data_IF_979335154280
#
_entry.id   IF_979335154280
#
_cell.length_a   1.000
_cell.length_b   1.000
_cell.length_c   1.000
_cell.angle_alpha   90.00
_cell.angle_beta   90.00
_cell.angle_gamma   90.00
#
_symmetry.space_group_name_H-M   'P 1'
#
loop_
_entity.id
_entity.type
_entity.pdbx_description
1 polymer ?
#
# COMPACT_ATOMS: atom_id res chain seq x y z
N UNK A 1 13.69 -9.57 -11.43
CA UNK A 1 12.97 -9.44 -10.17
C UNK A 1 12.07 -10.76 -10.07
N UNK A 2 12.27 -11.73 -9.98
CA UNK A 2 11.07 -13.18 -9.80
C UNK A 2 9.71 -13.16 -9.56
N UNK A 3 8.99 -13.74 -9.68
CA UNK A 3 7.33 -13.27 -9.10
C UNK A 3 7.37 -13.35 -7.55
N UNK A 4 8.04 -14.10 -6.66
CA UNK A 4 8.13 -13.68 -5.59
C UNK A 4 8.83 -12.61 -4.74
N UNK A 5 9.68 -11.86 -5.24
CA UNK A 5 10.21 -10.80 -5.13
C UNK A 5 9.63 -9.40 -5.74
N UNK A 6 8.72 -9.93 -6.91
CA UNK A 6 7.50 -8.66 -7.18
C UNK A 6 6.66 -8.78 -6.30
N UNK A 7 6.03 -9.87 -5.67
CA UNK A 7 4.89 -9.77 -4.38
C UNK A 7 5.14 -9.27 -3.47
N UNK A 8 6.16 -9.71 -3.11
CA UNK A 8 7.43 -8.97 -1.56
C UNK A 8 7.15 -7.40 -2.27
N UNK A 9 7.86 -6.87 -2.85
CA UNK A 9 7.88 -5.38 -3.18
C UNK A 9 6.29 -4.67 -2.78
N UNK A 10 5.32 -5.23 -3.96
CA UNK A 10 4.35 -4.88 -3.40
C UNK A 10 3.74 -5.22 -1.85
N UNK A 11 3.90 -5.85 -1.48
CA UNK A 11 3.17 -6.59 -0.23
C UNK A 11 4.06 -5.04 0.74
N UNK A 12 5.42 -4.68 0.29
CA UNK A 12 5.84 -3.86 1.19
C UNK A 12 5.87 -2.62 1.45
N UNK A 13 5.58 -2.11 0.00
CA UNK A 13 4.55 -0.97 -0.26
C UNK A 13 3.66 -0.71 0.74
N UNK A 14 2.32 -1.90 0.45
CA UNK A 14 1.07 -1.65 1.00
C UNK A 14 0.82 -1.87 2.46
N UNK A 15 2.17 -2.72 2.87
CA UNK A 15 2.47 -2.36 4.38
C UNK A 15 2.69 -1.09 5.16
N UNK A 16 3.63 -0.40 4.48
CA UNK A 16 3.76 1.17 4.77
C UNK A 16 2.99 2.15 4.59
N UNK A 17 1.92 1.88 3.35
CA UNK A 17 0.86 2.54 3.24
C UNK A 17 -0.06 2.48 4.36
N UNK A 18 -0.29 1.25 5.15
CA UNK A 18 -1.45 0.49 6.36
C UNK A 18 -0.60 1.17 7.49
N UNK A 19 1.00 1.40 7.76
CA UNK A 19 0.88 1.38 8.95
C UNK A 19 1.27 3.39 8.79
N UNK A 20 1.04 4.05 7.79
CA UNK A 20 1.70 5.48 8.14
C UNK A 20 -0.02 6.43 7.93
N UNK A 21 -0.97 6.01 7.44
CA UNK A 21 -2.52 6.09 7.31
C UNK A 21 -2.71 5.81 9.32
N UNK A 22 -2.55 4.73 9.34
CA UNK A 22 -2.84 3.95 10.74
C UNK A 22 -2.20 4.87 12.22
N UNK A 23 -1.44 5.84 11.51
CA UNK A 23 -0.63 6.27 12.62
C UNK A 23 -1.43 7.72 12.82
N UNK A 24 -2.63 7.92 11.84
CA UNK A 24 -2.98 9.24 11.58
C UNK A 24 -4.60 9.47 11.76
N UNK A 25 -4.88 8.21 11.85
CA UNK A 25 -6.42 7.54 12.45
C UNK A 25 -6.42 7.95 13.72
N UNK A 26 -7.73 8.43 13.81
CA UNK A 26 -8.06 8.51 15.41
C UNK A 26 -8.15 7.05 16.17
N UNK A 27 -8.15 7.00 17.42
CA UNK A 27 -8.69 5.68 17.86
C UNK A 27 -10.03 4.95 17.18
N UNK A 28 -9.77 3.44 17.15
CA UNK A 28 -10.94 2.72 16.48
C UNK A 28 -12.29 2.72 16.99
N UNK A 29 -12.64 3.12 18.36
CA UNK A 29 -13.64 3.27 18.75
C UNK A 29 -14.49 4.97 18.47
N UNK A 30 -13.63 5.26 17.47
CA UNK A 30 -14.19 6.61 16.76
C UNK A 30 -14.51 6.67 15.89
N UNK A 31 -13.88 5.29 14.54
CA UNK A 31 -14.15 5.14 13.52
C UNK A 31 -15.22 4.37 13.24
N UNK A 32 -16.35 4.89 12.39
CA UNK A 32 -17.55 4.51 11.96
C UNK A 32 -17.38 3.17 11.53
N UNK A 33 -16.53 2.44 11.17
CA UNK A 33 -16.21 1.47 10.14
C UNK A 33 -15.76 1.72 8.73
N UNK A 34 -15.09 3.16 8.52
CA UNK A 34 -14.49 3.59 7.63
C UNK A 34 -12.89 2.84 6.84
N UNK A 35 -12.11 2.14 8.17
CA UNK A 35 -10.96 1.70 7.68
C UNK A 35 -11.31 -0.03 6.86
N UNK A 36 -12.11 0.37 5.64
CA UNK A 36 -12.05 -0.44 4.74
C UNK A 36 -11.00 -1.36 4.23
N UNK A 37 -10.27 0.03 3.59
CA UNK A 37 -9.20 -0.37 2.97
C UNK A 37 -7.98 -1.12 3.51
N UNK A 38 -7.88 -0.62 5.12
CA UNK A 38 -7.09 -1.22 6.08
C UNK A 38 -7.52 -2.82 6.18
N UNK A 39 -8.83 -3.14 6.70
CA UNK A 39 -9.15 -4.84 6.77
C UNK A 39 -8.77 -5.68 5.36
N UNK A 40 -9.02 -5.16 4.30
CA UNK A 40 -9.01 -6.00 3.10
C UNK A 40 -7.39 -5.86 2.48
N UNK A 41 -6.34 -4.89 2.68
CA UNK A 41 -5.21 -4.46 2.91
C UNK A 41 -4.04 -5.67 3.76
N UNK A 42 -4.48 -5.74 4.70
CA UNK A 42 -3.78 -6.94 5.56
C UNK A 42 -4.34 -8.03 5.24
N UNK A 43 -5.94 -8.44 4.83
CA UNK A 43 -6.35 -9.56 4.34
C UNK A 43 -5.35 -10.53 2.99
N UNK A 44 -5.67 -9.30 2.06
CA UNK A 44 -4.06 -9.32 0.82
C UNK A 44 -2.60 -10.18 1.73
N UNK A 45 -2.03 -8.82 2.57
CA UNK A 45 -1.00 -9.24 2.84
C UNK A 45 -0.38 -10.62 3.35
N UNK A 46 -2.00 -10.75 4.47
CA UNK A 46 -1.34 -12.54 5.16
C UNK A 46 -1.96 -13.62 3.82
N UNK A 47 -2.71 -13.33 2.67
CA UNK A 47 -2.88 -14.13 1.81
C UNK A 47 -2.82 -13.52 0.37
N UNK A 48 -2.64 -13.51 -0.14
CA UNK A 48 -2.24 -12.43 -1.52
C UNK A 48 -2.35 -12.95 -2.88
N UNK A 49 -3.95 -13.63 -2.39
CA UNK A 49 -4.63 -13.97 -4.01
C UNK A 49 -5.22 -13.30 -4.89
N UNK A 50 -5.14 -13.64 -6.02
CA UNK A 50 -5.88 -12.27 -7.23
C UNK A 50 -7.17 -11.72 -6.53
N UNK A 51 -8.34 -12.83 -5.67
CA UNK A 51 -9.39 -12.26 -5.50
C UNK A 51 -9.06 -10.99 -4.16
N UNK A 52 -8.13 -11.50 -2.97
CA UNK A 52 -7.84 -10.31 -2.17
C UNK A 52 -6.99 -8.87 -2.62
N UNK A 53 -6.54 -9.08 -3.90
CA UNK A 53 -5.85 -8.10 -4.60
C UNK A 53 -6.92 -7.40 -4.55
N UNK A 54 -8.03 -7.96 -5.90
CA UNK A 54 -8.80 -7.12 -6.34
C UNK A 54 -9.80 -6.50 -5.06
N UNK A 55 -9.87 -7.16 -4.00
CA UNK A 55 -10.91 -6.45 -3.05
C UNK A 55 -10.06 -5.16 -2.35
N UNK A 56 -8.96 -5.69 -1.89
CA UNK A 56 -8.25 -4.51 -1.59
C UNK A 56 -7.80 -3.07 -2.40
N UNK A 57 -7.74 -3.04 -3.83
CA UNK A 57 -7.76 -2.27 -4.99
C UNK A 57 -8.78 -1.60 -4.70
N UNK A 58 -10.13 -2.25 -4.95
CA UNK A 58 -11.51 -1.83 -4.90
C UNK A 58 -11.59 -0.80 -3.75
N UNK A 59 -11.34 -1.48 -2.61
CA UNK A 59 -11.26 -0.52 -1.43
C UNK A 59 -10.37 0.43 -1.36
N UNK A 60 -8.87 0.28 -1.17
CA UNK A 60 -8.16 1.69 -1.40
C UNK A 60 -8.70 2.47 -2.65
N UNK A 61 -9.12 2.70 -3.96
CA UNK A 61 -10.06 3.17 -4.86
C UNK A 61 -11.31 3.74 -4.27
N UNK A 62 -12.15 3.34 -3.75
CA UNK A 62 -13.19 3.91 -2.58
C UNK A 62 -13.29 4.73 -2.13
N UNK A 63 -11.49 4.44 -1.01
CA UNK A 63 -11.53 5.12 -0.13
C UNK A 63 -10.48 6.34 -0.49
N UNK A 64 -10.81 6.74 -1.29
CA UNK A 64 -9.41 7.65 -2.34
C UNK A 64 -10.37 8.78 -2.62
N UNK A 65 -11.33 8.17 -2.87
CA UNK A 65 -12.69 9.41 -4.44
C UNK A 65 -13.56 9.80 -3.30
N UNK A 66 -13.61 9.03 -1.77
CA UNK A 66 -14.86 9.60 -0.70
C UNK A 66 -13.84 10.87 0.09
N UNK A 67 -12.50 10.70 -0.22
CA UNK A 67 -11.46 11.43 0.62
C UNK A 67 -11.03 11.46 1.51
N UNK A 68 -10.71 9.91 1.81
CA UNK A 68 -9.83 9.55 2.70
C UNK A 68 -11.12 8.11 2.65
N UNK A 69 -10.51 7.60 4.15
CA UNK A 69 -11.18 6.97 5.31
C UNK A 69 -12.57 7.72 5.60
N UNK A 70 -13.45 8.41 4.68
CA UNK A 70 -14.46 9.01 4.92
C UNK A 70 -14.66 9.99 5.70
N UNK A 71 -13.06 10.60 6.82
CA UNK A 71 -13.75 11.42 7.49
C UNK A 71 -12.61 12.59 8.07
N UNK A 72 -11.44 11.95 7.45
CA UNK A 72 -9.60 12.94 7.91
C UNK A 72 -8.96 13.28 6.75
N UNK A 73 -9.84 13.47 5.61
CA UNK A 73 -8.95 14.14 4.19
C UNK A 73 -7.88 13.76 4.23
N UNK A 74 -7.39 12.71 3.88
CA UNK A 74 -5.76 12.04 3.61
C UNK A 74 -5.45 12.62 2.58
N UNK A 75 -4.42 13.37 2.15
CA UNK A 75 -3.92 13.34 0.97
C UNK A 75 -3.41 12.25 0.70
N UNK A 76 -4.13 12.12 -1.27
CA UNK A 76 -3.95 11.31 -2.02
C UNK A 76 -2.92 10.04 -1.79
N UNK A 77 -1.70 11.09 -1.81
CA UNK A 77 -0.21 10.23 -1.68
C UNK A 77 -0.48 8.67 -0.51
N UNK A 78 -1.11 8.97 0.27
CA UNK A 78 -1.19 8.31 1.42
C UNK A 78 -1.93 6.94 1.12
N UNK A 79 -3.14 6.93 0.35
CA UNK A 79 -3.63 6.14 -0.36
C UNK A 79 -3.55 5.35 -1.59
N UNK A 80 -3.03 6.03 -2.96
CA UNK A 80 -2.49 5.82 -3.86
C UNK A 80 -1.70 4.49 -3.73
N UNK A 81 -0.48 4.55 -2.99
CA UNK A 81 0.06 3.79 -3.40
C UNK A 81 -0.43 2.36 -2.98
N UNK A 82 -1.23 2.22 -2.06
CA UNK A 82 -1.89 0.94 -1.68
C UNK A 82 -2.44 0.03 -3.31
N UNK A 83 -2.88 1.29 -4.44
CA UNK A 83 -3.17 0.29 -5.96
C UNK A 83 -2.18 -0.47 -6.51
N UNK A 84 -0.74 -0.22 -5.90
CA UNK A 84 0.05 -1.30 -6.49
C UNK A 84 -0.01 -2.73 -6.42
N UNK A 85 -1.19 -2.82 -5.50
CA UNK A 85 -2.01 -4.65 -5.13
C UNK A 85 -2.27 -4.75 -6.12
N UNK A 86 -2.87 -3.83 -7.17
CA UNK A 86 -3.19 -4.86 -8.42
C UNK A 86 -2.29 -4.69 -9.76
N UNK A 87 -0.74 -3.56 -9.81
CA UNK A 87 -0.32 -3.83 -10.61
C UNK A 87 0.41 -5.31 -11.50
N UNK A 88 0.44 -4.80 -12.47
CA UNK A 88 0.65 -6.75 -12.96
C UNK A 88 2.44 -6.97 -12.78
N UNK A 89 3.14 -6.30 -12.45
CA UNK A 89 4.72 -6.29 -12.24
C UNK A 89 5.28 -5.39 -11.07
N UNK A 90 6.29 -5.57 -10.64
CA UNK A 90 7.15 -4.42 -9.75
C UNK A 90 7.91 -3.00 -10.32
N UNK A 91 7.57 -3.36 -11.88
CA UNK A 91 8.09 -2.21 -12.40
C UNK A 91 6.74 -1.15 -12.18
N UNK A 92 5.93 -1.69 -12.21
CA UNK A 92 4.18 -0.86 -12.64
C UNK A 92 3.99 -0.61 -11.07
N UNK A 93 4.37 -1.32 -10.12
CA UNK A 93 4.82 -0.76 -8.61
C UNK A 93 5.19 -0.12 -8.36
N UNK A 94 6.37 0.10 -8.96
CA UNK A 94 7.19 0.92 -8.39
C UNK A 94 6.60 2.59 -9.47
N UNK A 95 6.55 2.65 -10.46
CA UNK A 95 6.06 3.67 -11.00
C UNK A 95 4.64 4.17 -10.53
N UNK A 96 3.86 3.77 -10.18
CA UNK A 96 2.51 3.87 -9.42
C UNK A 96 2.65 4.56 -8.15
N UNK A 97 3.77 4.02 -7.16
CA UNK A 97 4.15 4.66 -6.21
C UNK A 97 5.23 5.56 -6.16
N UNK A 98 5.63 5.66 -7.40
CA UNK A 98 6.53 6.94 -7.61
C UNK A 98 5.73 8.61 -7.93
N UNK A 99 4.29 7.72 -8.87
CA UNK A 99 3.78 8.88 -9.29
C UNK A 99 2.73 9.58 -8.18
N UNK A 100 2.30 8.50 -7.38
CA UNK A 100 1.91 8.85 -5.97
C UNK A 100 2.72 10.17 -4.44
N UNK A 101 4.09 9.59 -4.84
CA UNK A 101 4.35 10.13 -3.92
C UNK A 101 4.76 11.80 -4.60
N UNK A 102 5.06 12.18 -5.70
CA UNK A 102 4.92 13.72 -6.23
C UNK A 102 5.70 14.60 -5.30
N UNK A 103 5.74 15.75 -4.57
CA UNK A 103 6.57 16.52 -3.91
C UNK A 103 7.26 15.83 -2.54
N UNK A 104 6.31 14.73 -2.47
CA UNK A 104 7.09 14.12 -0.87
C UNK A 104 8.00 13.28 -1.13
N UNK A 105 9.15 13.86 -1.58
CA UNK A 105 10.41 13.10 -1.75
C UNK A 105 10.83 12.53 -0.89
N UNK A 106 11.03 12.84 0.31
CA UNK A 106 11.05 11.98 1.80
C UNK A 106 11.09 10.45 1.53
N UNK A 107 9.41 10.84 1.92
CA UNK A 107 8.75 9.96 2.02
C UNK A 107 8.89 8.49 0.68
N UNK A 108 8.87 9.16 -0.80
CA UNK A 108 9.09 8.38 -1.86
C UNK A 108 10.22 7.51 -1.47
N UNK A 109 11.41 8.50 -1.06
CA UNK A 109 12.77 7.34 -0.77
C UNK A 109 12.64 6.63 0.55
N UNK A 110 11.44 6.88 1.52
CA UNK A 110 11.46 5.76 2.28
C UNK A 110 11.39 4.66 1.76
N UNK A 111 9.82 4.85 0.97
CA UNK A 111 9.18 3.66 0.13
C UNK A 111 10.30 2.86 -0.50
N UNK A 112 10.90 3.72 -1.33
CA UNK A 112 12.18 2.95 -2.29
C UNK A 112 13.14 2.37 -1.47
N UNK A 113 13.71 2.68 0.00
CA UNK A 113 14.56 2.08 0.80
C UNK A 113 14.11 0.55 1.54
N UNK A 114 12.72 0.78 1.88
CA UNK A 114 12.34 -0.38 2.67
C UNK A 114 11.69 -1.40 1.61
N UNK A 115 11.44 -0.87 0.52
CA UNK A 115 11.38 -2.20 -0.83
C UNK A 115 12.71 -2.26 -1.26
N UNK A 116 13.66 -1.65 -1.46
CA UNK A 116 15.14 -2.53 -2.08
C UNK A 116 15.71 -3.44 -0.90
N UNK A 117 15.59 -2.58 0.62
CA UNK A 117 16.00 -3.91 1.84
C UNK A 117 14.74 -5.14 1.32
N UNK A 118 13.75 -5.01 1.62
CA UNK A 118 12.92 -6.28 1.53
C UNK A 118 13.36 -7.01 -0.15
N UNK A 119 13.98 -6.32 -0.96
CA UNK A 119 14.15 -7.20 -2.40
C UNK A 119 15.53 -7.65 -2.07
N UNK A 120 16.62 -6.94 -1.59
CA UNK A 120 17.80 -7.35 -1.16
C UNK A 120 18.04 -8.77 -0.15
N UNK A 121 17.12 -8.67 1.12
CA UNK A 121 17.01 -9.41 2.09
C UNK A 121 16.91 -11.11 1.49
N UNK A 122 16.41 -11.08 0.63
CA UNK A 122 15.68 -12.39 -0.41
C UNK A 122 16.89 -12.69 -1.10
N UNK A 123 18.15 -11.45 -1.49
CA UNK A 123 18.79 -12.72 -2.45
C UNK A 123 20.54 -13.00 -1.84
N UNK A 124 20.43 -12.51 -0.48
CA UNK A 124 21.21 -13.58 0.50
C UNK A 124 20.97 -15.46 1.03
N UNK A 125 19.32 -15.70 0.45
CA UNK A 125 19.31 -16.57 1.06
C UNK A 125 18.52 -17.81 -0.58
N UNK A 126 19.83 -17.94 -1.56
CA UNK A 126 19.93 -18.24 -2.84
C UNK A 126 21.68 -19.26 -3.32
#
# INVERSE_FOLDING_TARGET
MNEGQQLRFKQSIVAQTVYYVSQRLPPVERDEGERGFIELANRWLAQPTAENADKALMAAVFDRVDGGVRYFDYSDYFLLPAEVVGAENGYEATKDALKAAGEFVAEAKQWQRVVADRILADTEYI
#
